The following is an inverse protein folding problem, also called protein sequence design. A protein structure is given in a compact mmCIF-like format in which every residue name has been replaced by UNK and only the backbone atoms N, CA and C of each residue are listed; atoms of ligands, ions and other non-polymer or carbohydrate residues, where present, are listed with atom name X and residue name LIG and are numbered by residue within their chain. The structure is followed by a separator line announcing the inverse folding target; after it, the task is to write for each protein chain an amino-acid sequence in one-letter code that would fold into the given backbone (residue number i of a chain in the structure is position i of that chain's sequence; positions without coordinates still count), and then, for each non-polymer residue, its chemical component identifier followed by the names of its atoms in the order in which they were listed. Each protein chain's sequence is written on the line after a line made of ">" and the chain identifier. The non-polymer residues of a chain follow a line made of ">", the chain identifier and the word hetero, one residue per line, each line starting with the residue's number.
data_IF_389645235188
#
_entry.id   IF_389645235188
#
_cell.length_a   1.000
_cell.length_b   1.000
_cell.length_c   1.000
_cell.angle_alpha   90.00
_cell.angle_beta   90.00
_cell.angle_gamma   90.00
#
_symmetry.space_group_name_H-M   'P 1'
#
loop_
_entity.id
_entity.type
_entity.pdbx_description
1 polymer ?
#
# COMPACT_ATOMS: atom_id res chain seq x y z
N UNK A 1 32.58 -14.85 52.16
CA UNK A 1 33.10 -15.00 51.08
C UNK A 1 32.67 -14.66 49.73
N UNK A 2 32.75 -14.12 48.97
CA UNK A 2 32.30 -13.11 47.60
C UNK A 2 31.21 -14.01 46.77
N UNK A 3 30.48 -13.68 46.27
CA UNK A 3 29.60 -13.83 45.75
C UNK A 3 29.61 -14.05 44.16
N UNK A 4 29.28 -15.22 43.36
CA UNK A 4 29.17 -15.67 41.80
C UNK A 4 27.41 -15.15 40.93
N UNK A 5 27.04 -14.28 41.29
CA UNK A 5 25.47 -14.35 40.03
C UNK A 5 26.57 -13.85 38.87
N UNK A 6 26.83 -15.02 38.36
CA UNK A 6 26.38 -14.79 36.88
C UNK A 6 25.50 -13.80 35.68
N UNK A 7 26.03 -12.29 35.58
CA UNK A 7 24.75 -11.90 35.07
C UNK A 7 25.05 -12.21 33.89
N UNK A 8 24.21 -12.93 32.59
CA UNK A 8 23.93 -13.00 31.64
C UNK A 8 23.68 -12.13 30.86
N UNK A 9 24.72 -11.10 30.11
CA UNK A 9 24.08 -10.30 29.34
C UNK A 9 23.26 -11.16 28.46
N UNK A 10 21.87 -10.35 28.65
CA UNK A 10 20.82 -10.17 27.33
C UNK A 10 21.66 -9.65 26.36
N UNK A 11 21.78 -10.57 25.67
CA UNK A 11 21.99 -10.45 24.11
C UNK A 11 21.38 -9.26 23.84
N UNK A 12 21.48 -7.70 23.37
CA UNK A 12 20.39 -6.80 23.01
C UNK A 12 20.00 -7.30 21.70
N UNK A 13 18.72 -8.05 22.17
CA UNK A 13 17.86 -8.70 21.15
C UNK A 13 17.73 -7.40 20.20
N UNK A 14 18.17 -7.23 18.67
CA UNK A 14 18.04 -6.31 18.50
C UNK A 14 16.71 -5.88 17.96
N UNK A 15 16.19 -4.55 18.29
CA UNK A 15 14.76 -4.43 18.16
C UNK A 15 14.56 -4.76 16.55
N UNK A 16 13.97 -5.83 15.94
CA UNK A 16 13.12 -5.80 14.71
C UNK A 16 13.07 -4.78 14.13
N UNK A 17 13.33 -3.65 13.56
CA UNK A 17 12.62 -2.78 12.74
C UNK A 17 11.88 -3.29 11.30
N UNK A 18 10.69 -2.72 11.39
CA UNK A 18 9.32 -2.65 9.92
C UNK A 18 9.50 -2.08 9.55
N UNK A 19 9.37 -1.91 8.19
CA UNK A 19 9.37 -0.55 7.26
C UNK A 19 7.72 -1.12 6.79
N UNK A 20 6.45 -1.24 6.90
CA UNK A 20 5.38 -1.11 5.87
C UNK A 20 4.86 -0.37 4.65
N UNK A 21 5.13 -0.69 3.68
CA UNK A 21 4.65 0.15 2.40
C UNK A 21 3.04 -0.06 2.53
N UNK A 22 2.45 0.73 1.71
CA UNK A 22 1.34 0.29 0.56
C UNK A 22 1.79 0.97 -0.70
N UNK A 23 1.18 -0.12 -1.52
CA UNK A 23 1.05 0.23 -2.70
C UNK A 23 0.94 1.20 -4.09
N UNK A 24 -0.71 1.43 -4.26
CA UNK A 24 -1.11 2.57 -4.63
C UNK A 24 -0.89 3.98 -3.96
N UNK A 25 -0.23 4.96 -4.63
CA UNK A 25 -0.28 5.82 -4.25
C UNK A 25 1.10 5.93 -3.73
N UNK A 26 1.69 5.27 -3.22
CA UNK A 26 3.19 5.29 -2.22
C UNK A 26 4.19 4.77 -3.09
N UNK A 27 4.38 3.04 -3.81
CA UNK A 27 5.13 2.85 -4.44
C UNK A 27 4.76 2.62 -5.78
N UNK A 28 3.70 2.40 -6.15
CA UNK A 28 3.22 2.55 -7.32
C UNK A 28 2.27 3.99 -8.19
N UNK A 29 2.28 4.24 -9.50
CA UNK A 29 1.84 5.10 -10.14
C UNK A 29 0.20 4.82 -10.36
N UNK A 30 -0.73 4.26 -9.70
CA UNK A 30 -1.97 3.69 -9.80
C UNK A 30 -2.23 4.12 -11.10
N UNK A 31 -2.57 5.79 -11.47
CA UNK A 31 -3.08 6.47 -12.74
C UNK A 31 -2.72 6.50 -13.89
N UNK A 32 -1.73 5.66 -14.11
CA UNK A 32 -0.57 5.23 -14.91
C UNK A 32 -1.10 3.99 -15.75
N UNK A 33 -2.04 2.73 -14.90
CA UNK A 33 -3.12 1.68 -15.11
C UNK A 33 -4.47 2.35 -15.19
N UNK A 34 -4.92 2.79 -13.90
CA UNK A 34 -6.36 2.77 -13.55
C UNK A 34 -7.01 3.38 -14.39
N UNK A 35 -6.71 4.58 -14.48
CA UNK A 35 -7.44 6.15 -15.14
C UNK A 35 -7.37 5.76 -16.58
N UNK A 36 -6.44 5.07 -17.45
CA UNK A 36 -6.69 4.29 -19.02
C UNK A 36 -7.76 3.02 -18.59
N UNK A 37 -7.91 2.42 -17.77
CA UNK A 37 -8.79 1.21 -17.46
C UNK A 37 -10.35 1.53 -17.44
N UNK A 38 -10.18 2.81 -16.42
CA UNK A 38 -11.86 3.03 -16.17
C UNK A 38 -12.34 3.81 -17.41
N UNK A 39 -11.81 4.77 -17.94
CA UNK A 39 -12.26 5.59 -19.24
C UNK A 39 -12.59 4.45 -20.26
N UNK A 40 -11.84 3.17 -20.67
CA UNK A 40 -11.80 2.42 -21.51
C UNK A 40 -13.56 1.67 -21.35
N UNK A 41 -13.47 1.61 -19.81
CA UNK A 41 -15.14 0.64 -19.51
C UNK A 41 -15.82 1.81 -19.40
N UNK A 42 -15.84 2.77 -19.00
CA UNK A 42 -16.85 3.93 -19.40
C UNK A 42 -17.36 4.29 -20.72
N UNK A 43 -15.98 4.30 -21.55
CA UNK A 43 -16.57 4.37 -23.03
C UNK A 43 -16.88 2.76 -23.66
N UNK A 44 -16.42 1.93 -23.77
CA UNK A 44 -17.23 0.56 -23.91
C UNK A 44 -19.20 0.57 -23.57
N UNK A 45 -19.46 1.24 -21.96
CA UNK A 45 -20.12 1.23 -21.34
C UNK A 45 -21.55 2.14 -21.99
N UNK A 46 -20.85 3.37 -22.97
CA UNK A 46 -21.90 4.31 -23.14
C UNK A 46 -22.16 5.74 -22.02
N UNK A 47 -21.04 4.75 -20.94
CA UNK A 47 -20.83 6.30 -20.12
C UNK A 47 -20.53 7.17 -19.50
N UNK A 48 -20.89 8.78 -18.88
CA UNK A 48 -20.15 9.75 -18.83
C UNK A 48 -19.14 9.65 -18.34
N UNK A 49 -17.53 10.11 -18.47
CA UNK A 49 -16.68 9.70 -18.23
C UNK A 49 -16.31 11.44 -17.41
N UNK A 50 -15.88 10.67 -16.06
CA UNK A 50 -15.16 12.18 -14.93
C UNK A 50 -14.39 12.59 -15.37
N UNK A 51 -13.71 13.53 -14.32
CA UNK A 51 -12.04 14.15 -14.83
C UNK A 51 -11.30 13.06 -13.59
N UNK A 52 -10.07 13.20 -13.92
CA UNK A 52 -9.13 12.28 -13.47
C UNK A 52 -9.00 12.44 -12.36
N UNK A 53 -9.18 13.65 -11.05
CA UNK A 53 -8.90 13.57 -10.13
C UNK A 53 -9.96 12.94 -9.03
N UNK A 54 -11.73 13.04 -9.55
CA UNK A 54 -12.66 12.68 -8.94
C UNK A 54 -12.00 10.82 -9.37
N UNK A 55 -11.95 10.55 -10.41
CA UNK A 55 -11.65 9.27 -10.59
C UNK A 55 -10.08 8.26 -9.71
N UNK A 56 -9.70 9.55 -9.39
CA UNK A 56 -8.06 9.14 -8.53
C UNK A 56 -8.47 9.25 -6.78
N UNK A 57 -9.34 9.72 -6.53
CA UNK A 57 -9.91 9.91 -5.18
C UNK A 57 -10.53 8.53 -5.20
N UNK A 58 -10.56 7.19 -6.01
CA UNK A 58 -10.89 6.12 -5.60
C UNK A 58 -9.91 5.08 -5.19
N UNK A 59 -8.04 5.43 -5.59
CA UNK A 59 -6.95 5.29 -5.59
C UNK A 59 -6.87 5.04 -4.04
N UNK A 60 -6.43 3.75 -3.75
CA UNK A 60 -6.74 3.14 -2.35
C UNK A 60 -7.44 3.05 -1.44
N UNK A 61 -9.20 3.24 -1.71
CA UNK A 61 -10.08 3.24 -0.99
C UNK A 61 -10.52 1.50 -1.06
N UNK A 62 -10.98 0.84 -0.86
CA UNK A 62 -11.94 -0.67 -0.84
C UNK A 62 -12.30 -0.42 -2.25
N UNK A 63 -12.30 -1.30 -2.64
CA UNK A 63 -12.83 -1.95 -3.99
C UNK A 63 -14.53 -1.60 -4.16
N UNK A 64 -15.39 -1.88 -3.21
CA UNK A 64 -16.52 -1.71 -2.95
C UNK A 64 -17.04 0.13 -3.36
N UNK A 65 -16.30 0.96 -2.48
CA UNK A 65 -16.25 2.58 -2.59
C UNK A 65 -16.45 2.95 -4.82
N UNK A 66 -15.45 1.89 -5.05
CA UNK A 66 -16.21 2.42 -6.46
C UNK A 66 -16.89 1.44 -7.39
N UNK A 67 -17.50 0.13 -6.70
CA UNK A 67 -18.52 -0.51 -7.02
C UNK A 67 -20.22 0.60 -6.77
N UNK A 68 -19.90 0.92 -5.62
CA UNK A 68 -20.77 1.88 -5.20
C UNK A 68 -20.98 3.16 -6.06
N UNK A 69 -20.05 3.77 -6.14
CA UNK A 69 -20.44 4.51 -7.41
C UNK A 69 -20.68 4.35 -8.81
N UNK A 70 -20.36 3.06 -9.19
CA UNK A 70 -20.97 2.60 -10.44
C UNK A 70 -22.12 2.29 -10.54
N UNK A 71 -22.12 1.87 -9.39
CA UNK A 71 -24.39 1.60 -9.36
C UNK A 71 -24.91 2.35 -9.34
N UNK A 72 -24.59 3.92 -9.45
CA UNK A 72 -25.21 5.15 -9.77
C UNK A 72 -25.22 5.49 -10.82
N UNK A 73 -24.62 5.39 -11.53
CA UNK A 73 -24.68 5.60 -12.73
C UNK A 73 -25.65 4.98 -14.21
N UNK A 74 -26.26 4.22 -12.83
CA UNK A 74 -27.02 3.82 -13.78
C UNK A 74 -26.92 2.34 -14.57
N UNK A 75 -25.96 1.52 -14.03
CA UNK A 75 -25.58 0.65 -15.24
C UNK A 75 -26.35 -0.40 -15.38
N UNK A 76 -26.66 -0.96 -16.78
CA UNK A 76 -27.73 -2.20 -16.50
C UNK A 76 -27.26 -3.41 -16.31
N UNK A 77 -26.10 -3.82 -16.19
CA UNK A 77 -25.54 -5.29 -16.71
C UNK A 77 -24.90 -5.46 -15.37
N UNK A 78 -24.71 -7.03 -15.22
CA UNK A 78 -23.86 -7.32 -13.66
C UNK A 78 -23.17 -6.82 -13.57
N UNK A 79 -23.26 -6.16 -12.38
CA UNK A 79 -22.01 -5.49 -11.77
C UNK A 79 -20.64 -6.62 -11.23
N UNK A 80 -20.86 -7.65 -11.26
CA UNK A 80 -19.70 -8.67 -11.16
C UNK A 80 -18.89 -8.83 -12.16
N UNK A 81 -19.82 -8.68 -13.54
CA UNK A 81 -18.73 -8.90 -15.20
C UNK A 81 -17.88 -7.32 -14.98
N UNK A 82 -18.75 -6.22 -14.59
CA UNK A 82 -17.98 -4.86 -14.64
C UNK A 82 -17.04 -4.75 -13.98
N UNK A 83 -17.00 -5.56 -12.53
CA UNK A 83 -15.63 -5.68 -11.90
C UNK A 83 -14.89 -6.07 -12.42
N UNK A 84 -14.92 -7.62 -12.99
CA UNK A 84 -14.10 -8.53 -13.18
C UNK A 84 -13.12 -7.61 -14.80
N UNK A 85 -14.13 -7.36 -15.85
CA UNK A 85 -13.50 -6.42 -16.87
C UNK A 85 -12.91 -5.24 -15.74
N UNK A 86 -13.35 -4.49 -15.16
CA UNK A 86 -12.07 -3.63 -14.51
C UNK A 86 -10.83 -3.92 -13.93
N UNK A 87 -10.70 -5.16 -13.17
CA UNK A 87 -9.60 -5.94 -13.20
C UNK A 87 -8.86 -6.40 -14.06
N UNK A 88 -9.41 -6.73 -15.10
CA UNK A 88 -8.72 -7.32 -16.42
C UNK A 88 -7.99 -6.21 -17.56
N UNK A 89 -8.62 -4.94 -17.24
CA UNK A 89 -8.20 -3.68 -17.84
C UNK A 89 -7.06 -2.92 -16.99
N UNK A 90 -7.28 -2.94 -15.71
CA UNK A 90 -6.38 -2.68 -14.71
C UNK A 90 -5.14 -3.29 -15.17
N UNK A 91 -5.28 -4.62 -14.87
CA UNK A 91 -3.74 -5.51 -15.30
C UNK A 91 -3.23 -5.15 -16.83
N UNK A 92 -3.86 -5.33 -17.65
CA UNK A 92 -3.53 -4.71 -19.03
C UNK A 92 -2.77 -3.46 -19.00
N UNK A 93 -3.41 -2.59 -18.45
CA UNK A 93 -2.79 -1.16 -18.43
C UNK A 93 -1.58 -1.44 -17.50
N UNK A 94 -1.29 -1.97 -16.26
CA UNK A 94 -0.22 -2.26 -15.54
C UNK A 94 0.56 -2.74 -16.77
N UNK A 95 0.26 -4.06 -17.38
CA UNK A 95 1.35 -4.76 -18.50
C UNK A 95 2.01 -3.62 -19.20
N UNK A 96 1.39 -2.91 -20.07
CA UNK A 96 1.76 -1.83 -20.96
C UNK A 96 2.25 -0.46 -21.01
N UNK A 97 1.40 0.16 -19.37
CA UNK A 97 2.07 1.63 -18.82
C UNK A 97 2.18 1.36 -17.57
N UNK A 98 2.42 0.82 -16.92
CA UNK A 98 2.07 0.59 -15.26
C UNK A 98 4.01 1.54 -14.88
N UNK A 99 3.45 2.30 -13.98
CA UNK A 99 4.73 2.56 -13.96
C UNK A 99 5.10 2.98 -12.07
N UNK A 100 6.41 3.18 -11.17
CA UNK A 100 6.34 3.42 -10.20
C UNK A 100 7.13 5.01 -9.75
N UNK A 101 6.88 5.15 -8.74
CA UNK A 101 7.06 6.40 -8.44
C UNK A 101 8.68 6.73 -8.32
N UNK A 102 9.56 7.51 -8.70
CA UNK A 102 11.30 7.74 -8.60
C UNK A 102 11.58 6.88 -6.91
N UNK A 103 12.90 6.59 -7.49
CA UNK A 103 13.86 5.93 -6.00
C UNK A 103 12.87 5.55 -5.10
N UNK A 104 11.58 4.78 -5.55
CA UNK A 104 11.34 3.20 -5.04
C UNK A 104 12.21 2.19 -4.55
N UNK A 105 12.51 1.56 -5.85
CA UNK A 105 13.58 0.20 -6.04
C UNK A 105 15.31 1.06 -5.25
N UNK A 106 15.73 2.03 -5.18
CA UNK A 106 16.66 2.67 -4.12
C UNK A 106 16.54 2.79 -2.53
N UNK A 107 15.15 3.25 -2.39
CA UNK A 107 14.76 3.12 -0.90
C UNK A 107 14.89 1.59 -0.31
N UNK A 108 13.39 0.93 -1.18
CA UNK A 108 13.87 -0.68 -1.17
C UNK A 108 15.11 -1.10 -0.98
N UNK A 109 16.31 -1.14 -1.74
CA UNK A 109 17.27 -1.99 -1.28
C UNK A 109 18.17 -1.01 -0.30
N UNK A 110 18.30 0.40 -0.19
CA UNK A 110 18.74 0.33 1.51
C UNK A 110 18.05 0.20 2.49
N UNK A 111 16.95 -0.49 2.91
CA UNK A 111 15.91 -0.66 3.57
C UNK A 111 16.56 -1.92 4.02
N UNK A 112 16.76 -3.38 2.97
CA UNK A 112 17.18 -4.64 2.83
C UNK A 112 18.62 -4.18 3.32
N UNK A 113 19.81 -3.49 2.68
CA UNK A 113 20.46 -3.62 2.84
C UNK A 113 21.57 -3.40 4.69
N UNK A 114 20.18 -3.04 5.62
CA UNK A 114 20.33 -2.37 7.05
C UNK A 114 19.33 -2.96 7.82
N UNK A 115 19.06 -4.20 7.11
CA UNK A 115 18.96 -5.20 8.05
C UNK A 115 17.06 -4.73 8.75
N UNK A 116 16.31 -3.82 8.19
CA UNK A 116 15.25 -3.73 8.19
C UNK A 116 14.22 -5.24 7.69
N UNK A 117 13.17 -5.50 8.36
CA UNK A 117 12.23 -5.90 7.62
C UNK A 117 11.29 -5.18 6.87
N UNK A 118 11.13 -5.49 5.46
CA UNK A 118 10.42 -4.76 4.88
C UNK A 118 9.50 -5.43 4.47
N UNK A 119 8.00 -4.96 4.66
CA UNK A 119 6.58 -5.68 4.05
C UNK A 119 5.70 -4.69 3.56
N UNK A 120 4.82 -5.17 2.44
CA UNK A 120 3.72 -4.48 1.69
C UNK A 120 2.42 -5.03 2.03
N UNK A 121 1.48 -3.97 2.74
CA UNK A 121 0.39 -4.03 3.33
C UNK A 121 -0.82 -3.33 2.08
N UNK A 122 -1.70 -3.52 1.36
CA UNK A 122 -2.16 -3.48 0.76
C UNK A 122 -3.83 -3.45 0.39
N UNK A 123 -4.38 -2.73 -0.14
CA UNK A 123 -6.01 -2.86 -0.24
C UNK A 123 -6.38 -3.64 -1.76
N UNK A 124 -5.11 -3.62 -2.46
CA UNK A 124 -5.11 -4.28 -3.76
C UNK A 124 -5.67 -6.02 -3.73
N UNK A 125 -6.24 -6.16 -4.43
CA UNK A 125 -6.29 -7.87 -4.98
C UNK A 125 -4.64 -8.20 -5.39
N UNK A 126 -4.71 -9.54 -4.97
CA UNK A 126 -3.56 -10.27 -4.89
C UNK A 126 -3.24 -10.17 -6.75
N UNK A 127 -4.21 -10.61 -7.66
CA UNK A 127 -3.50 -10.79 -9.16
C UNK A 127 -3.22 -9.46 -9.26
N UNK A 128 -3.77 -8.44 -9.32
CA UNK A 128 -3.18 -6.80 -9.50
C UNK A 128 -1.88 -6.01 -9.17
N UNK A 129 -1.72 -6.94 -7.17
CA UNK A 129 -0.29 -6.57 -6.97
C UNK A 129 0.86 -7.25 -7.54
N UNK A 130 0.54 -9.06 -7.78
CA UNK A 130 1.14 -9.58 -8.08
C UNK A 130 1.82 -9.28 -9.30
N UNK A 131 1.46 -8.70 -10.01
CA UNK A 131 1.19 -8.09 -11.55
C UNK A 131 2.39 -7.05 -11.93
N UNK A 132 2.14 -6.06 -10.59
CA UNK A 132 2.36 -5.09 -10.37
C UNK A 132 4.31 -5.37 -9.95
N UNK A 133 4.20 -5.99 -8.61
CA UNK A 133 5.29 -6.45 -8.70
C UNK A 133 6.68 -7.43 -9.32
N UNK A 134 5.88 -8.35 -10.15
CA UNK A 134 6.14 -9.42 -11.48
C UNK A 134 7.10 -8.23 -11.96
N UNK A 135 6.48 -7.23 -13.16
CA UNK A 135 6.90 -6.26 -13.46
C UNK A 135 8.01 -5.06 -12.93
N UNK A 136 8.07 -5.05 -11.82
CA UNK A 136 9.14 -3.89 -11.65
C UNK A 136 9.95 -4.63 -10.92
N UNK A 137 10.02 -6.32 -10.57
CA UNK A 137 10.81 -7.17 -9.86
C UNK A 137 11.43 -6.95 -8.30
N UNK A 138 9.83 -6.07 -7.51
CA UNK A 138 9.79 -6.00 -6.20
C UNK A 138 10.05 -6.51 -5.45
N UNK A 139 9.12 -7.89 -5.90
CA UNK A 139 9.12 -9.38 -4.39
C UNK A 139 10.26 -9.67 -3.81
N UNK A 140 11.91 -9.64 -3.94
CA UNK A 140 12.98 -9.68 -4.15
C UNK A 140 13.06 -8.85 -2.50
N UNK A 141 12.16 -7.53 -2.24
CA UNK A 141 12.64 -6.62 -1.64
C UNK A 141 11.63 -6.57 -0.14
N UNK A 142 10.50 -7.59 -0.87
CA UNK A 142 9.49 -7.85 0.82
C UNK A 142 9.73 -9.06 1.11
N UNK A 143 9.81 -9.38 2.79
CA UNK A 143 9.73 -10.15 3.96
C UNK A 143 8.16 -10.98 4.02
N UNK A 144 7.34 -9.91 3.78
CA UNK A 144 5.90 -10.26 3.68
C UNK A 144 4.66 -9.75 3.03
N UNK A 145 3.91 -9.67 2.07
CA UNK A 145 3.07 -9.11 1.24
C UNK A 145 1.63 -9.40 2.11
N UNK A 146 1.14 -8.50 2.49
CA UNK A 146 -0.40 -8.94 2.54
C UNK A 146 -0.93 -7.87 1.33
N UNK A 147 -1.89 -8.49 0.32
CA UNK A 147 -3.09 -7.93 0.28
C UNK A 147 -4.65 -8.13 0.43
N UNK A 148 -5.49 -7.60 -0.02
CA UNK A 148 -6.94 -7.84 0.96
C UNK A 148 -7.66 -9.31 0.07
N UNK A 149 -7.96 -10.22 1.07
CA UNK A 149 -8.78 -10.99 0.43
C UNK A 149 -10.26 -10.68 -0.02
N UNK A 150 -10.76 -11.05 -1.27
CA UNK A 150 -11.94 -11.70 -1.84
C UNK A 150 -12.87 -11.90 -0.98
N UNK A 151 -13.83 -11.08 -0.06
CA UNK A 151 -15.31 -12.05 0.47
C UNK A 151 -15.34 -11.24 1.93
N UNK A 152 -13.72 -10.35 2.80
CA UNK A 152 -13.83 -10.03 3.92
C UNK A 152 -13.79 -8.21 3.79
N UNK A 153 -14.80 -7.55 3.57
CA UNK A 153 -15.20 -6.73 3.52
C UNK A 153 -14.90 -5.78 4.63
N UNK A 154 -14.89 -6.72 6.17
CA UNK A 154 -14.79 -5.84 7.40
C UNK A 154 -13.41 -5.75 8.13
N UNK A 155 -12.37 -6.50 6.98
CA UNK A 155 -10.79 -6.70 7.57
C UNK A 155 -10.25 -5.48 7.03
N UNK A 156 -9.96 -4.64 8.12
CA UNK A 156 -9.21 -3.30 7.94
C UNK A 156 -7.78 -3.33 7.51
N UNK A 157 -7.12 -2.38 7.13
CA UNK A 157 -5.62 -1.93 7.03
C UNK A 157 -4.91 -2.12 8.11
N UNK A 158 -5.81 -1.48 9.51
CA UNK A 158 -5.24 -2.07 10.75
C UNK A 158 -4.83 -3.42 11.34
N UNK A 159 -5.95 -4.29 10.83
CA UNK A 159 -5.90 -5.96 10.97
C UNK A 159 -4.67 -6.77 10.32
N UNK A 160 -4.79 -5.91 9.18
CA UNK A 160 -3.56 -6.62 8.16
C UNK A 160 -2.20 -6.16 8.70
N UNK A 161 -2.16 -5.11 9.26
CA UNK A 161 -0.88 -3.97 9.52
C UNK A 161 -0.76 -5.27 10.92
N UNK A 162 -1.58 -5.62 11.89
CA UNK A 162 -1.28 -6.13 13.35
C UNK A 162 -0.66 -7.56 13.05
N UNK A 163 -1.24 -8.37 12.00
CA UNK A 163 -0.81 -9.59 11.66
C UNK A 163 0.84 -9.69 11.03
N UNK A 164 1.13 -8.76 10.24
CA UNK A 164 2.47 -8.17 9.70
C UNK A 164 3.43 -8.28 11.12
N UNK A 165 2.97 -7.32 11.78
CA UNK A 165 4.03 -7.08 12.85
C UNK A 165 4.01 -8.40 14.12
N UNK A 166 3.30 -9.05 14.48
CA UNK A 166 2.86 -10.12 14.34
C UNK A 166 3.66 -11.17 14.05
N UNK A 167 3.55 -11.54 12.53
CA UNK A 167 4.45 -12.27 12.25
C UNK A 167 5.60 -12.18 11.94
N UNK A 168 6.25 -11.27 12.06
CA UNK A 168 7.34 -10.95 11.99
C UNK A 168 7.89 -10.74 13.67
N UNK A 169 7.10 -10.31 14.51
CA UNK A 169 7.28 -10.26 16.11
C UNK A 169 8.10 -8.67 15.96
N UNK A 170 8.05 -7.67 15.35
CA UNK A 170 8.54 -6.55 15.17
C UNK A 170 8.45 -5.96 16.59
N UNK A 171 9.55 -5.31 16.83
CA UNK A 171 9.48 -4.02 17.72
C UNK A 171 8.88 -2.62 17.69
N UNK A 172 9.99 -2.27 16.51
CA UNK A 172 9.41 -1.05 16.16
C UNK A 172 9.08 -0.92 14.55
N UNK A 173 7.78 -0.17 14.35
CA UNK A 173 7.02 -0.46 13.06
C UNK A 173 7.15 1.16 12.51
N UNK A 174 7.14 1.43 11.00
CA UNK A 174 6.82 2.27 10.60
C UNK A 174 5.81 2.11 9.41
N UNK A 175 4.79 2.71 9.27
CA UNK A 175 3.92 2.79 8.14
C UNK A 175 3.77 3.72 7.09
N UNK A 176 4.72 3.49 5.53
CA UNK A 176 4.39 4.49 4.89
C UNK A 176 3.44 4.21 3.86
N UNK A 177 2.64 5.31 3.47
CA UNK A 177 1.51 5.20 2.80
C UNK A 177 1.11 7.05 2.49
N UNK A 178 -0.22 7.01 1.49
CA UNK A 178 -0.87 8.56 0.86
C UNK A 178 -1.76 8.54 1.31
N UNK A 179 -2.51 7.36 2.30
CA UNK A 179 -3.91 7.65 2.47
C UNK A 179 -4.00 7.84 4.01
N UNK A 180 -5.24 8.43 4.33
CA UNK A 180 -5.92 8.23 6.18
C UNK A 180 -5.69 6.94 6.28
N UNK A 181 -5.91 5.81 5.98
CA UNK A 181 -6.16 4.34 5.81
C UNK A 181 -4.72 3.75 6.51
N UNK A 182 -3.90 4.54 5.90
CA UNK A 182 -2.06 4.09 6.77
C UNK A 182 -2.18 5.02 7.56
N UNK A 183 -2.38 6.36 8.17
CA UNK A 183 -2.17 6.65 9.11
C UNK A 183 -3.07 6.14 10.26
N UNK A 184 -4.11 5.95 10.05
CA UNK A 184 -5.58 5.39 10.78
C UNK A 184 -4.26 4.32 11.52
N UNK A 185 -4.18 2.74 10.22
CA UNK A 185 -3.77 1.51 10.65
C UNK A 185 -1.91 1.62 11.63
N UNK A 186 -1.25 2.69 11.40
CA UNK A 186 -0.35 3.05 12.27
C UNK A 186 -0.81 3.74 13.93
N UNK A 187 -1.69 4.11 13.66
CA UNK A 187 -2.33 4.96 15.59
C UNK A 187 -2.60 3.86 15.90
N UNK A 188 -3.62 2.68 15.06
CA UNK A 188 -4.37 1.86 15.93
C UNK A 188 -3.53 0.37 16.31
N UNK A 189 -2.21 0.38 16.07
CA UNK A 189 -1.22 -0.45 15.99
C UNK A 189 0.82 0.24 16.69
N UNK A 190 0.12 1.44 17.23
CA UNK A 190 1.05 2.04 18.18
C UNK A 190 2.46 2.24 17.44
N UNK A 191 2.21 2.18 16.08
CA UNK A 191 3.01 2.25 14.88
C UNK A 191 3.76 3.91 14.68
N UNK A 192 4.61 4.38 14.29
CA UNK A 192 5.14 5.50 13.20
C UNK A 192 4.67 5.66 11.95
N UNK A 193 3.57 6.74 11.85
CA UNK A 193 3.40 7.05 10.72
C UNK A 193 4.46 7.86 9.74
N UNK A 194 4.12 7.74 8.21
CA UNK A 194 5.13 8.40 7.49
C UNK A 194 3.98 8.75 6.40
N UNK A 195 3.00 9.86 6.19
CA UNK A 195 2.78 10.22 4.74
C UNK A 195 3.31 10.50 3.94
N UNK A 196 3.08 10.22 2.10
CA UNK A 196 4.43 10.88 1.76
C UNK A 196 2.98 11.54 0.56
N UNK A 197 3.38 12.65 0.35
CA UNK A 197 3.31 14.02 0.11
C UNK A 197 2.82 13.75 -1.91
N UNK A 198 3.19 12.94 -2.18
CA UNK A 198 3.49 12.53 -3.45
C UNK A 198 2.38 11.99 -4.32
N UNK A 199 1.46 11.12 -3.32
CA UNK A 199 0.45 10.27 -3.75
C UNK A 199 -0.95 11.10 -3.98
N UNK A 200 -2.21 10.70 -3.75
CA UNK A 200 -3.46 11.31 -4.38
C UNK A 200 -4.55 11.48 -2.76
N UNK A 201 -3.83 10.99 -1.46
CA UNK A 201 -4.77 11.49 -0.11
C UNK A 201 -3.63 12.39 0.63
N UNK A 202 -2.92 13.78 -0.51
CA UNK A 202 -2.81 14.75 0.60
C UNK A 202 -3.25 15.42 1.33
N UNK A 203 -4.52 15.44 1.10
CA UNK A 203 -5.44 16.14 2.09
C UNK A 203 -6.17 15.33 3.50
N UNK A 204 -5.37 14.13 3.77
CA UNK A 204 -5.76 13.16 4.67
C UNK A 204 -4.26 13.01 5.34
N UNK A 205 -3.88 13.02 4.92
CA UNK A 205 -1.96 12.87 5.48
C UNK A 205 -1.64 13.52 6.37
N UNK A 206 -2.78 14.74 6.94
CA UNK A 206 -2.24 16.14 8.01
C UNK A 206 -2.45 15.40 9.18
N UNK A 207 -2.54 14.52 9.60
CA UNK A 207 -2.10 13.66 11.08
C UNK A 207 -1.16 12.77 11.02
N UNK A 208 -0.23 12.68 9.79
CA UNK A 208 0.57 11.45 10.30
C UNK A 208 1.41 12.40 10.79
N UNK A 209 2.66 11.49 11.91
CA UNK A 209 4.05 11.79 12.46
C UNK A 209 4.99 12.21 11.66
N UNK A 210 4.84 12.06 10.11
CA UNK A 210 6.16 12.79 9.45
C UNK A 210 5.26 12.94 8.07
N UNK A 211 5.85 13.70 7.17
CA UNK A 211 5.27 13.92 5.95
C UNK A 211 6.41 13.82 5.25
N UNK A 212 6.95 13.36 4.09
CA UNK A 212 8.00 13.41 2.76
C UNK A 212 7.33 13.56 1.59
N UNK A 213 8.19 14.27 0.80
CA UNK A 213 7.84 14.53 -0.68
C UNK A 213 8.32 13.35 -1.81
N UNK A 214 9.87 13.06 -1.17
CA UNK A 214 10.65 11.90 -1.86
C UNK A 214 10.11 10.78 -1.05
N UNK A 215 10.32 9.79 -1.32
CA UNK A 215 10.62 8.51 -0.39
C UNK A 215 11.61 8.00 0.19
N UNK A 216 12.81 8.65 -0.37
CA UNK A 216 13.87 8.80 0.30
C UNK A 216 14.23 9.25 1.25
N UNK A 217 13.18 10.24 1.73
CA UNK A 217 13.41 11.16 3.30
C UNK A 217 12.94 9.90 4.45
N UNK A 218 12.07 9.12 3.89
CA UNK A 218 12.55 8.32 5.27
C UNK A 218 13.49 7.55 5.54
N UNK A 219 14.66 7.38 4.75
CA UNK A 219 15.58 7.15 5.42
C UNK A 219 15.85 7.40 6.66
N UNK A 220 15.92 9.06 6.60
CA UNK A 220 16.53 9.73 8.24
C UNK A 220 15.67 9.92 8.92
N UNK A 221 14.41 9.27 8.77
CA UNK A 221 13.16 8.86 9.51
C UNK A 221 13.29 7.95 10.42
N UNK A 222 13.84 6.80 9.88
CA UNK A 222 14.00 5.62 10.19
C UNK A 222 15.12 4.90 10.23
N UNK A 223 16.17 5.65 10.75
CA UNK A 223 17.60 5.59 11.18
C UNK A 223 17.37 5.71 12.87
#
# INVERSE_FOLDING_TARGET
>A
MLGMFVAVRKEKKMERRLVVFDLDGTLYKTESSFIPAVKQLLTKYDLPIPDNDFLLSFVGEPSSKFVEWFKTLNFKDNLISVVNEMDTLEIKYVIERGSIYPNVIETLEWLKNRDYAVALCTNGRQQYVCQILNKFGLYKYFDIIRYRYIGDDNETKSDMVREIITSLNAQKTFIVGDRYHDIISAKDNDCISIGVGYGYGKSEIGKADYIVNDIREIKSIVE
#
